data_IF_415320747855
#
_entry.id   IF_415320747855
#
_cell.length_a   1.000
_cell.length_b   1.000
_cell.length_c   1.000
_cell.angle_alpha   90.00
_cell.angle_beta   90.00
_cell.angle_gamma   90.00
#
_symmetry.space_group_name_H-M   'P 1'
#
loop_
_entity.id
_entity.type
_entity.pdbx_description
1 polymer ?
#
# COMPACT_ATOMS: atom_id res chain seq x y z
N UNK A 1 -14.54 14.45 10.53
CA UNK A 1 -13.23 13.34 10.21
C UNK A 1 -12.00 13.92 9.96
N UNK A 2 -10.84 13.73 10.61
CA UNK A 2 -9.81 14.53 10.30
C UNK A 2 -9.14 13.63 9.22
N UNK A 3 -8.71 14.78 8.55
CA UNK A 3 -7.97 13.76 7.05
C UNK A 3 -6.77 13.72 7.77
N UNK A 4 -6.34 13.00 8.85
CA UNK A 4 -4.97 12.34 8.88
C UNK A 4 -4.11 12.27 7.37
N UNK A 5 -3.21 13.05 7.57
CA UNK A 5 -2.46 13.59 6.36
C UNK A 5 -1.45 11.71 6.31
N UNK A 6 -1.66 10.74 6.20
CA UNK A 6 -1.39 9.31 6.69
C UNK A 6 -0.01 9.60 6.01
N UNK A 7 1.27 9.93 6.79
CA UNK A 7 2.84 10.95 6.53
C UNK A 7 3.38 9.40 5.58
N UNK A 8 3.35 9.36 4.58
CA UNK A 8 4.24 7.94 3.42
C UNK A 8 5.65 8.48 4.18
N UNK A 9 6.31 7.19 4.42
CA UNK A 9 7.37 6.95 4.93
C UNK A 9 8.33 7.50 3.34
N UNK A 10 8.61 8.56 3.30
CA UNK A 10 9.70 9.64 2.32
C UNK A 10 11.42 9.10 2.44
N UNK A 11 11.46 8.41 1.28
CA UNK A 11 13.05 8.10 1.18
C UNK A 11 14.30 9.50 1.05
N UNK A 12 13.29 10.59 0.72
CA UNK A 12 13.90 11.69 0.43
C UNK A 12 13.44 13.04 1.00
N UNK A 13 13.89 14.06 1.86
CA UNK A 13 13.51 15.03 2.49
C UNK A 13 14.59 15.90 2.04
N UNK A 14 14.35 17.20 2.10
CA UNK A 14 15.29 18.43 1.88
C UNK A 14 16.49 18.34 0.95
N UNK A 15 16.56 17.74 0.32
CA UNK A 15 17.58 17.36 -0.96
C UNK A 15 18.87 16.07 0.16
N UNK A 16 18.14 15.71 0.75
CA UNK A 16 18.69 14.63 1.09
C UNK A 16 18.04 13.62 2.00
N UNK A 17 18.92 12.29 1.93
CA UNK A 17 18.49 10.57 2.01
C UNK A 17 17.94 10.78 3.28
N UNK A 18 16.48 10.32 3.72
CA UNK A 18 16.46 9.90 5.26
C UNK A 18 16.71 8.32 5.53
N UNK A 19 18.09 8.18 5.84
CA UNK A 19 18.75 6.34 6.42
C UNK A 19 17.86 6.34 7.21
N UNK A 20 16.84 6.73 8.24
CA UNK A 20 16.19 5.77 8.87
C UNK A 20 15.14 5.53 8.36
N UNK A 21 14.10 6.19 7.04
CA UNK A 21 13.24 5.38 6.83
C UNK A 21 13.66 4.67 5.90
N UNK A 22 14.97 4.34 4.74
CA UNK A 22 15.30 3.44 3.90
C UNK A 22 15.47 2.15 4.97
N UNK A 23 15.78 2.10 6.38
CA UNK A 23 16.13 0.86 7.21
C UNK A 23 14.89 0.60 7.71
N UNK A 24 13.76 1.03 7.89
CA UNK A 24 12.28 0.50 8.11
C UNK A 24 11.88 0.14 6.77
N UNK A 25 11.80 0.59 5.77
CA UNK A 25 11.48 0.06 4.05
C UNK A 25 12.55 -1.20 4.21
N UNK A 26 14.09 -1.28 4.15
CA UNK A 26 14.37 -2.46 3.94
C UNK A 26 14.58 -3.48 5.05
N UNK A 27 13.94 -2.97 6.44
CA UNK A 27 13.17 -4.53 7.70
C UNK A 27 12.32 -5.03 7.44
N UNK A 28 12.76 -6.35 7.38
CA UNK A 28 11.98 -7.68 7.09
C UNK A 28 10.60 -7.50 8.14
N UNK A 29 8.91 -7.63 7.57
CA UNK A 29 7.91 -7.17 8.52
C UNK A 29 7.91 -8.35 9.67
N UNK A 30 7.14 -8.31 10.64
CA UNK A 30 6.62 -9.82 11.30
C UNK A 30 5.41 -9.93 11.43
N UNK A 31 5.33 -11.28 11.38
CA UNK A 31 3.77 -11.67 10.85
C UNK A 31 2.89 -11.30 12.35
N UNK A 32 1.83 -11.20 11.37
CA UNK A 32 0.57 -10.90 12.55
C UNK A 32 -0.16 -11.76 13.17
N UNK A 33 0.08 -12.29 14.06
CA UNK A 33 -0.86 -13.14 15.07
C UNK A 33 -2.27 -13.19 15.24
N UNK A 34 -2.59 -14.37 15.21
CA UNK A 34 -4.23 -14.26 15.29
C UNK A 34 -4.79 -14.93 16.92
N UNK A 35 -5.81 -14.40 17.44
CA UNK A 35 -6.80 -13.48 16.55
C UNK A 35 -6.25 -11.94 16.57
N UNK A 36 -6.54 -10.94 15.49
CA UNK A 36 -6.12 -10.00 15.23
C UNK A 36 -6.36 -8.96 16.65
N UNK A 37 -5.15 -8.23 16.78
CA UNK A 37 -5.75 -7.22 17.92
C UNK A 37 -6.03 -6.05 17.68
N UNK A 38 -6.82 -5.12 18.48
CA UNK A 38 -7.15 -3.96 18.13
C UNK A 38 -6.40 -3.12 17.48
N UNK A 39 -4.90 -2.93 18.13
CA UNK A 39 -3.98 -2.62 17.14
C UNK A 39 -3.90 -3.01 15.38
N UNK A 40 -4.09 -4.24 15.53
CA UNK A 40 -3.80 -4.65 13.59
C UNK A 40 -5.13 -3.94 13.21
N UNK A 41 -6.23 -3.63 13.60
CA UNK A 41 -7.50 -3.40 12.93
C UNK A 41 -7.21 -2.01 12.68
N UNK A 42 -6.40 -0.97 13.47
CA UNK A 42 -5.90 0.29 13.38
C UNK A 42 -5.46 0.17 12.39
N UNK A 43 -4.46 -0.58 12.07
CA UNK A 43 -3.40 -0.74 10.61
C UNK A 43 -4.29 -0.93 9.49
N UNK A 44 -5.23 -1.82 9.56
CA UNK A 44 -5.89 -1.91 8.38
C UNK A 44 -6.50 -0.58 7.79
N UNK A 45 -7.71 -0.09 8.87
CA UNK A 45 -8.14 1.38 8.94
C UNK A 45 -6.80 2.15 7.95
N UNK A 46 -5.51 2.24 8.92
CA UNK A 46 -4.92 3.29 8.07
C UNK A 46 -4.37 2.69 6.28
N UNK A 47 -4.40 1.72 6.16
CA UNK A 47 -4.38 1.08 5.27
C UNK A 47 -5.23 1.37 3.95
N UNK A 48 -6.78 1.29 4.31
CA UNK A 48 -7.43 1.56 3.63
C UNK A 48 -7.69 3.10 3.36
N UNK A 49 -7.66 3.88 4.82
CA UNK A 49 -7.87 5.28 4.40
C UNK A 49 -6.90 5.95 3.34
N UNK A 50 -5.19 5.16 3.32
CA UNK A 50 -4.68 5.71 2.44
C UNK A 50 -4.71 5.29 1.29
N UNK A 51 -4.95 4.45 0.86
CA UNK A 51 -5.01 3.53 -0.29
C UNK A 51 -6.90 4.22 -1.32
N UNK A 52 -7.55 4.58 -0.71
CA UNK A 52 -8.23 5.68 -0.89
C UNK A 52 -8.02 7.00 -1.30
N UNK A 53 -6.80 7.41 -0.80
CA UNK A 53 -6.73 8.85 -0.35
C UNK A 53 -5.94 9.59 -1.82
N UNK A 54 -4.87 8.42 -1.71
CA UNK A 54 -3.66 8.29 -2.79
C UNK A 54 -3.80 7.74 -4.11
N UNK A 55 -3.59 8.17 -5.39
CA UNK A 55 -3.82 6.90 -6.46
C UNK A 55 -2.61 6.27 -6.86
N UNK A 56 -3.18 4.89 -5.90
CA UNK A 56 -1.87 3.98 -6.20
C UNK A 56 -2.42 2.59 -6.21
N UNK A 57 -1.78 1.27 -7.15
CA UNK A 57 -2.60 0.03 -6.72
C UNK A 57 -2.15 -0.83 -5.73
N UNK A 58 -1.76 -0.17 -4.85
CA UNK A 58 -1.43 -1.13 -3.62
C UNK A 58 -0.66 0.20 -2.83
N UNK A 59 -0.53 -0.56 -1.20
CA UNK A 59 0.09 0.11 -0.28
C UNK A 59 0.28 -0.63 0.89
N UNK A 60 2.20 -1.20 1.47
CA UNK A 60 1.92 -2.06 2.27
C UNK A 60 2.55 -0.98 3.69
N UNK A 61 1.98 -1.81 5.16
CA UNK A 61 2.01 -1.32 6.31
C UNK A 61 3.30 -0.42 6.39
N UNK A 62 4.26 -1.29 6.13
CA UNK A 62 5.82 -0.44 6.09
C UNK A 62 5.91 0.96 5.51
N UNK A 63 5.27 1.26 4.34
CA UNK A 63 5.25 2.82 3.78
C UNK A 63 4.50 3.39 4.99
N UNK A 64 3.70 3.38 5.95
CA UNK A 64 3.26 3.58 6.40
C UNK A 64 3.88 3.58 8.17
N UNK A 65 5.33 3.24 8.14
CA UNK A 65 5.88 2.78 9.55
C UNK A 65 6.05 2.00 10.45
N UNK A 66 4.68 0.77 9.54
CA UNK A 66 4.16 -0.51 10.28
C UNK A 66 4.83 -1.23 10.16
N UNK A 67 5.74 -2.30 11.51
CA UNK A 67 6.18 -3.37 11.19
C UNK A 67 5.86 -5.01 10.89
N UNK A 68 4.68 -4.60 10.68
CA UNK A 68 3.25 -6.35 10.54
C UNK A 68 3.77 -5.98 9.07
N UNK A 69 3.27 -7.54 8.84
CA UNK A 69 3.53 -8.11 7.19
C UNK A 69 1.59 -8.05 6.97
N UNK A 70 1.06 -6.81 6.59
CA UNK A 70 0.19 -6.34 5.69
C UNK A 70 0.34 -5.64 5.15
N UNK A 71 -0.87 -6.11 3.75
CA UNK A 71 -0.63 -4.89 2.36
C UNK A 71 -2.19 -5.02 2.05
N UNK A 72 -2.41 -4.01 1.04
CA UNK A 72 -3.40 -3.35 0.57
C UNK A 72 -3.40 -3.44 -0.72
N UNK A 73 -4.24 -4.02 -1.69
CA UNK A 73 -4.07 -3.70 -2.87
C UNK A 73 -5.38 -3.82 -3.95
N UNK A 74 -5.18 -3.17 -5.40
CA UNK A 74 -6.83 -3.91 -5.68
C UNK A 74 -6.65 -5.00 -6.46
N UNK A 75 -8.11 -5.01 -6.66
CA UNK A 75 -8.68 -6.60 -6.56
C UNK A 75 -8.67 -7.09 -8.09
N UNK A 76 -8.98 -6.19 -8.71
CA UNK A 76 -9.40 -6.49 -10.00
C UNK A 76 -8.17 -5.07 -10.74
N UNK A 77 -7.73 -5.35 -11.70
CA UNK A 77 -6.96 -4.13 -12.90
C UNK A 77 -8.03 -3.43 -12.83
N UNK A 78 -7.82 -1.88 -13.42
CA UNK A 78 -8.55 -1.16 -13.76
C UNK A 78 -9.49 -1.31 -15.33
N UNK A 79 -10.22 -2.44 -15.45
CA UNK A 79 -11.07 -2.38 -16.79
C UNK A 79 -11.99 -1.47 -16.56
N UNK A 80 -11.23 -0.32 -17.70
CA UNK A 80 -12.37 0.83 -18.28
C UNK A 80 -12.39 1.87 -17.16
N UNK A 81 -11.19 2.69 -17.68
CA UNK A 81 -11.09 4.04 -17.82
C UNK A 81 -9.75 4.96 -18.18
N UNK A 82 -8.81 3.95 -18.63
CA UNK A 82 -7.66 4.30 -19.55
C UNK A 82 -9.14 4.08 -21.03
N UNK A 83 -9.52 5.29 -21.27
CA UNK A 83 -9.81 5.73 -23.09
C UNK A 83 -8.30 5.45 -23.13
N UNK A 84 -7.76 5.11 -24.65
CA UNK A 84 -6.54 4.91 -25.08
C UNK A 84 -6.46 6.51 -26.08
N UNK A 85 -7.03 7.27 -25.35
CA UNK A 85 -7.50 8.96 -24.78
C UNK A 85 -5.88 9.04 -24.13
N UNK A 86 -4.70 9.22 -24.60
CA UNK A 86 -3.24 9.70 -23.95
C UNK A 86 -4.09 11.43 -23.68
N UNK A 87 -4.72 11.60 -23.07
CA UNK A 87 -5.43 13.05 -22.44
C UNK A 87 -5.76 13.24 -21.04
N UNK A 88 -5.90 11.73 -20.90
CA UNK A 88 -6.21 11.13 -19.34
C UNK A 88 -4.67 11.22 -18.53
N UNK A 89 -4.60 11.95 -17.61
CA UNK A 89 -3.06 11.47 -16.75
C UNK A 89 -3.84 10.34 -15.74
N UNK A 90 -2.99 9.58 -15.97
CA UNK A 90 -2.65 8.03 -15.21
C UNK A 90 -2.81 8.39 -13.50
N UNK A 91 -2.33 9.61 -13.39
CA UNK A 91 -2.52 10.17 -11.77
C UNK A 91 -3.97 10.64 -11.65
N UNK A 92 -4.30 10.85 -12.37
CA UNK A 92 -6.06 11.17 -11.87
C UNK A 92 -6.65 9.87 -11.71
N UNK A 93 -6.36 8.68 -11.80
CA UNK A 93 -7.44 7.22 -11.91
C UNK A 93 -7.05 7.06 -10.49
N UNK A 94 -8.31 7.26 -9.94
CA UNK A 94 -8.68 6.85 -8.74
C UNK A 94 -9.77 5.51 -8.82
N UNK A 95 -8.86 4.61 -8.24
CA UNK A 95 -9.41 3.21 -7.54
C UNK A 95 -10.81 3.68 -6.68
N UNK A 96 -11.63 2.55 -7.50
CA UNK A 96 -13.35 2.38 -6.57
C UNK A 96 -12.88 2.10 -5.45
N UNK A 97 -13.51 2.42 -4.83
CA UNK A 97 -13.82 2.82 -3.09
C UNK A 97 -14.50 0.64 -2.80
N UNK A 98 -14.17 -0.07 -3.65
CA UNK A 98 -14.80 -1.53 -3.70
C UNK A 98 -13.45 -2.35 -4.50
N UNK A 99 -12.75 -1.80 -5.17
CA UNK A 99 -12.00 -2.48 -5.54
C UNK A 99 -10.49 -2.43 -5.20
N UNK A 100 -10.28 -3.18 -3.74
CA UNK A 100 -9.86 -3.46 -2.91
C UNK A 100 -9.28 -4.87 -2.34
N UNK A 101 -8.62 -5.62 -2.23
CA UNK A 101 -7.99 -6.68 -0.79
C UNK A 101 -7.18 -6.27 0.06
N UNK A 102 -7.02 -7.18 1.18
CA UNK A 102 -6.58 -7.30 2.03
C UNK A 102 -5.58 -8.25 2.81
N UNK A 103 -4.08 -8.47 2.69
CA UNK A 103 -4.10 -9.56 2.69
C UNK A 103 -2.74 -9.63 4.08
N UNK A 104 -3.42 -10.22 4.94
CA UNK A 104 -2.38 -10.89 6.43
C UNK A 104 -1.72 -12.04 5.81
N UNK A 105 -0.53 -11.74 6.29
CA UNK A 105 0.87 -12.54 6.37
C UNK A 105 0.91 -12.88 5.05
N UNK A 106 1.02 -12.56 3.40
CA UNK A 106 0.62 -12.95 2.56
C UNK A 106 2.23 -13.60 2.20
N UNK A 107 1.97 -14.70 1.65
CA UNK A 107 2.71 -15.68 0.70
C UNK A 107 3.12 -16.33 -0.69
N UNK A 108 3.81 -16.09 -1.92
CA UNK A 108 3.52 -16.27 -3.01
C UNK A 108 4.78 -17.75 -3.03
N UNK A 109 3.51 -18.70 -3.20
CA UNK A 109 3.92 -19.97 -3.44
C UNK A 109 4.99 -20.61 -4.78
N UNK A 110 4.13 -20.00 -5.94
CA UNK A 110 4.50 -20.13 -7.29
C UNK A 110 4.87 -19.06 -8.31
N UNK A 111 5.65 -18.99 -8.48
CA UNK A 111 6.18 -17.89 -10.21
C UNK A 111 6.41 -18.25 -11.43
N UNK A 112 5.47 -17.92 -12.33
CA UNK A 112 5.77 -18.28 -13.57
C UNK A 112 7.32 -18.26 -13.95
N UNK A 113 7.69 -19.77 -15.00
CA UNK A 113 8.68 -19.05 -15.42
C UNK A 113 9.54 -17.84 -16.46
N UNK A 114 7.90 -16.88 -16.85
CA UNK A 114 8.19 -15.56 -17.44
C UNK A 114 8.16 -14.71 -16.54
N UNK A 115 7.96 -14.69 -14.99
CA UNK A 115 8.29 -13.97 -14.41
C UNK A 115 10.06 -12.94 -13.93
N UNK A 116 10.57 -14.41 -14.22
CA UNK A 116 12.17 -14.16 -13.96
C UNK A 116 12.80 -13.70 -15.32
#
# INVERSE_FOLDING_TARGET
MANKKNDLVTVWIDNKINEKNINILRTKTKPVTFPVSPHIEQIIEDLIDTFLGISCAGIAANQLGYDRKLFIGMKHEIENSVSEDSSIDIDDVKPSPKNYEIYINPQIDKIDNKST
#
